data_IF_345603467548
#
_entry.id   IF_345603467548
#
_cell.length_a   1.000
_cell.length_b   1.000
_cell.length_c   1.000
_cell.angle_alpha   90.00
_cell.angle_beta   90.00
_cell.angle_gamma   90.00
#
_symmetry.space_group_name_H-M   'P 1'
#
loop_
_entity.id
_entity.type
_entity.pdbx_description
1 polymer ?
#
# COMPACT_ATOMS: atom_id res chain seq x y z
N UNK A 1 -40.03 -2.97 12.90
CA UNK A 1 -39.17 -3.77 11.64
C UNK A 1 -38.27 -3.10 10.84
N UNK A 2 -38.60 -1.57 11.13
CA UNK A 2 -37.73 -0.69 9.60
C UNK A 2 -35.76 -0.16 10.26
N UNK A 3 -35.98 -0.38 11.51
CA UNK A 3 -34.72 0.08 12.06
C UNK A 3 -33.58 -0.60 11.91
N UNK A 4 -33.71 -1.76 11.56
CA UNK A 4 -32.84 -3.11 11.33
C UNK A 4 -32.54 -2.85 10.09
N UNK A 5 -33.64 -2.83 9.15
CA UNK A 5 -33.38 -3.21 7.12
C UNK A 5 -32.65 -1.71 6.86
N UNK A 6 -32.88 -0.40 7.42
CA UNK A 6 -31.87 0.66 7.44
C UNK A 6 -31.10 1.15 7.68
N UNK A 7 -30.39 0.32 9.18
CA UNK A 7 -29.35 0.25 9.55
C UNK A 7 -28.48 -0.89 8.56
N UNK A 8 -28.92 -2.01 8.36
CA UNK A 8 -27.97 -2.96 7.34
C UNK A 8 -27.93 -2.09 5.92
N UNK A 9 -28.80 -1.39 4.94
CA UNK A 9 -28.84 -0.82 3.40
C UNK A 9 -27.10 0.57 4.47
N UNK A 10 -27.34 0.96 5.46
CA UNK A 10 -26.22 2.09 5.79
C UNK A 10 -24.92 1.08 5.49
N UNK A 11 -24.99 0.14 6.21
CA UNK A 11 -23.48 -0.55 6.27
C UNK A 11 -23.49 -1.41 4.87
N UNK A 12 -23.73 -1.65 4.50
CA UNK A 12 -23.73 -2.32 3.03
C UNK A 12 -22.77 -0.76 2.18
N UNK A 13 -23.40 0.17 2.36
CA UNK A 13 -23.19 1.53 1.72
C UNK A 13 -21.79 1.86 2.40
N UNK A 14 -21.98 1.93 3.24
CA UNK A 14 -20.31 2.34 3.98
C UNK A 14 -19.04 1.16 3.27
N UNK A 15 -19.52 0.06 3.30
CA UNK A 15 -18.20 -1.15 2.84
C UNK A 15 -18.13 -0.75 0.84
N UNK A 16 -19.25 -0.12 0.88
CA UNK A 16 -19.13 0.29 -0.68
C UNK A 16 -18.64 1.33 -0.84
N UNK A 17 -18.55 2.30 0.18
CA UNK A 17 -17.56 3.60 -0.22
C UNK A 17 -16.20 3.69 0.10
N UNK A 18 -16.12 2.78 1.03
CA UNK A 18 -14.31 2.49 1.64
C UNK A 18 -13.64 1.72 0.81
N UNK A 19 -14.90 0.42 0.07
CA UNK A 19 -13.91 -0.23 -1.12
C UNK A 19 -13.44 0.56 -2.21
N UNK A 20 -14.68 1.60 -2.70
CA UNK A 20 -13.99 2.43 -3.86
C UNK A 20 -13.26 3.45 -3.46
N UNK A 21 -12.79 3.74 -1.99
CA UNK A 21 -11.88 4.71 -1.66
C UNK A 21 -10.67 4.15 -1.86
N UNK A 22 -10.64 2.90 -1.44
CA UNK A 22 -9.35 2.07 -1.19
C UNK A 22 -8.79 1.66 -2.91
N UNK A 23 -9.62 1.49 -3.52
CA UNK A 23 -9.64 1.45 -5.41
C UNK A 23 -8.80 2.41 -5.72
N UNK A 24 -9.81 3.82 -5.77
CA UNK A 24 -9.16 5.20 -6.02
C UNK A 24 -7.50 5.32 -5.45
N UNK A 25 -7.58 5.18 -4.09
CA UNK A 25 -6.11 4.73 -3.52
C UNK A 25 -5.23 4.13 -3.74
N UNK A 26 -5.49 3.13 -4.33
CA UNK A 26 -4.51 2.54 -5.22
C UNK A 26 -3.95 2.60 -6.37
N UNK A 27 -5.20 3.16 -7.20
CA UNK A 27 -5.41 3.37 -8.66
C UNK A 27 -4.35 5.01 -8.92
N UNK A 28 -4.33 5.51 -7.82
CA UNK A 28 -3.64 6.48 -7.82
C UNK A 28 -1.53 6.14 -7.07
N UNK A 29 -2.00 5.41 -6.26
CA UNK A 29 -0.50 5.15 -5.72
C UNK A 29 0.67 4.17 -6.23
N UNK A 30 -0.17 3.41 -7.46
CA UNK A 30 0.33 2.75 -8.42
C UNK A 30 0.17 3.66 -9.70
N UNK A 31 -0.35 4.30 -10.17
CA UNK A 31 -0.37 4.52 -11.61
C UNK A 31 0.85 5.21 -12.60
N UNK A 32 1.50 6.16 -11.05
CA UNK A 32 3.06 6.87 -11.69
C UNK A 32 3.74 5.26 -11.97
N UNK A 33 4.18 4.22 -11.14
CA UNK A 33 4.73 3.30 -11.46
C UNK A 33 4.40 2.13 -13.07
N UNK A 34 3.34 2.71 -13.29
CA UNK A 34 2.62 1.61 -14.66
C UNK A 34 2.80 3.02 -15.66
N UNK A 35 3.01 4.27 -15.91
CA UNK A 35 3.47 5.51 -16.97
C UNK A 35 4.67 6.26 -16.19
N UNK A 36 5.64 5.95 -15.45
CA UNK A 36 7.03 6.59 -15.09
C UNK A 36 7.41 6.91 -16.74
N UNK A 37 8.21 5.77 -17.10
CA UNK A 37 8.48 5.51 -18.44
C UNK A 37 8.22 6.42 -19.47
N UNK A 38 6.44 6.65 -20.14
CA UNK A 38 5.45 7.75 -21.09
C UNK A 38 6.04 8.98 -20.66
N UNK A 39 5.70 9.28 -18.98
CA UNK A 39 5.47 10.69 -18.48
C UNK A 39 7.24 11.57 -18.21
N UNK A 40 7.78 10.48 -18.14
CA UNK A 40 9.22 11.07 -17.68
C UNK A 40 10.12 11.18 -19.74
N UNK A 41 9.61 10.65 -20.58
CA UNK A 41 9.95 10.69 -21.88
C UNK A 41 9.28 11.47 -22.54
N UNK A 42 7.84 11.93 -22.09
CA UNK A 42 7.10 13.17 -22.36
C UNK A 42 7.69 14.43 -21.81
N UNK A 43 8.36 14.42 -20.57
CA UNK A 43 8.96 15.58 -19.90
C UNK A 43 10.37 15.64 -20.44
N UNK A 44 10.76 15.16 -21.65
CA UNK A 44 12.20 14.87 -22.13
C UNK A 44 13.72 14.60 -21.88
N UNK A 45 12.98 13.72 -20.73
CA UNK A 45 14.22 13.05 -19.99
C UNK A 45 14.67 11.74 -20.87
N UNK A 46 16.16 11.89 -20.77
CA UNK A 46 16.81 11.26 -21.43
C UNK A 46 16.37 9.60 -21.05
N UNK A 47 17.10 8.71 -21.85
CA UNK A 47 16.69 7.33 -21.34
C UNK A 47 17.84 6.68 -20.43
N UNK A 48 18.63 7.42 -20.64
CA UNK A 48 20.16 6.85 -18.95
C UNK A 48 19.60 7.61 -17.93
N UNK A 49 18.35 9.01 -17.72
CA UNK A 49 18.11 9.09 -16.39
C UNK A 49 17.26 8.75 -16.17
N UNK A 50 15.98 7.56 -17.24
CA UNK A 50 14.95 7.04 -16.39
C UNK A 50 14.86 6.48 -15.01
N UNK A 51 16.29 5.56 -15.03
CA UNK A 51 15.98 5.35 -13.51
C UNK A 51 16.19 5.80 -12.20
N UNK A 52 17.12 6.96 -12.63
CA UNK A 52 17.35 7.95 -11.56
C UNK A 52 15.97 8.88 -11.50
N UNK A 53 15.40 9.04 -12.16
CA UNK A 53 14.65 10.64 -12.03
C UNK A 53 13.37 9.93 -11.40
N UNK A 54 13.29 8.60 -11.78
CA UNK A 54 11.65 7.73 -11.32
C UNK A 54 12.19 7.55 -10.19
N UNK A 55 13.46 6.85 -9.96
CA UNK A 55 13.33 6.81 -8.24
C UNK A 55 13.31 8.03 -7.39
N UNK A 56 13.90 9.48 -7.81
CA UNK A 56 13.83 9.96 -7.31
C UNK A 56 12.09 10.87 -7.01
N UNK A 57 11.48 10.50 -8.13
CA UNK A 57 9.75 10.75 -8.14
C UNK A 57 8.90 10.39 -7.05
N UNK A 58 9.60 8.52 -7.05
CA UNK A 58 8.61 7.63 -6.38
C UNK A 58 9.27 7.93 -5.50
N UNK A 59 10.56 8.29 -4.53
CA UNK A 59 10.75 8.65 -2.99
C UNK A 59 10.07 9.65 -2.38
N UNK A 60 9.88 11.17 -3.57
CA UNK A 60 9.37 11.96 -3.12
C UNK A 60 7.94 11.88 -2.86
N UNK A 61 6.95 10.90 -3.23
CA UNK A 61 5.48 10.11 -3.37
C UNK A 61 5.08 9.42 -1.83
N UNK A 62 6.53 8.93 -1.68
CA UNK A 62 6.91 7.78 -0.40
C UNK A 62 7.14 8.38 0.46
N UNK A 63 7.85 9.42 0.70
CA UNK A 63 8.52 10.68 1.46
C UNK A 63 6.93 11.05 2.21
N UNK A 64 6.49 12.01 1.09
CA UNK A 64 5.09 12.65 1.53
C UNK A 64 3.98 11.46 2.17
N UNK A 65 4.12 9.93 2.18
CA UNK A 65 2.91 9.05 2.57
C UNK A 65 3.59 9.34 3.74
N UNK A 66 4.72 9.16 4.34
CA UNK A 66 5.31 8.92 5.47
C UNK A 66 4.97 9.93 6.48
N UNK A 67 5.11 11.66 5.85
CA UNK A 67 4.67 12.51 6.52
C UNK A 67 3.42 12.62 6.59
N UNK A 68 2.36 12.54 6.23
CA UNK A 68 0.89 12.08 5.63
C UNK A 68 0.47 10.94 6.60
N UNK A 69 0.96 9.88 7.00
CA UNK A 69 0.82 9.34 8.01
C UNK A 69 0.44 10.04 9.22
N UNK A 70 2.03 10.67 9.76
CA UNK A 70 2.03 11.06 10.58
C UNK A 70 1.16 12.11 10.94
N UNK A 71 0.72 12.95 10.08
CA UNK A 71 -0.31 14.15 9.76
C UNK A 71 -1.89 13.53 10.25
N UNK A 72 -2.23 13.22 9.11
CA UNK A 72 -3.95 12.22 9.13
C UNK A 72 -3.82 11.35 10.66
N UNK A 73 -2.94 10.60 11.24
CA UNK A 73 -3.11 10.13 12.65
C UNK A 73 -3.46 10.76 13.86
N UNK A 74 -2.95 12.10 13.57
CA UNK A 74 -2.83 13.18 14.29
C UNK A 74 -4.27 14.04 14.30
N UNK A 75 -4.11 14.39 12.86
CA UNK A 75 -5.87 15.01 12.67
C UNK A 75 -7.15 13.64 12.81
N UNK A 76 -6.86 12.63 13.20
CA UNK A 76 -7.65 11.72 12.81
C UNK A 76 -8.24 11.73 14.31
N UNK A 77 -7.36 11.46 15.55
CA UNK A 77 -7.70 11.71 16.81
C UNK A 77 -8.15 13.18 16.96
N UNK A 78 -8.15 13.75 16.59
CA UNK A 78 -8.37 15.17 17.44
C UNK A 78 -9.19 15.78 16.22
N UNK A 79 -10.08 15.72 15.19
CA UNK A 79 -10.93 16.17 14.31
C UNK A 79 -11.95 14.53 13.93
N UNK A 80 -12.05 13.45 14.05
CA UNK A 80 -12.04 12.27 14.13
C UNK A 80 -12.08 11.72 12.50
N UNK A 81 -12.23 10.09 12.34
CA UNK A 81 -12.06 10.12 11.16
C UNK A 81 -12.39 10.26 9.60
N UNK A 82 -13.83 10.93 9.79
CA UNK A 82 -14.25 11.16 8.64
C UNK A 82 -13.70 12.57 8.33
N UNK A 83 -13.20 13.45 9.33
CA UNK A 83 -12.42 14.54 8.55
C UNK A 83 -11.19 14.20 7.67
N UNK A 84 -10.31 13.19 8.02
CA UNK A 84 -9.48 12.63 7.25
C UNK A 84 -9.89 11.81 6.09
N UNK A 85 -10.94 10.98 6.10
CA UNK A 85 -11.05 10.68 4.40
C UNK A 85 -11.74 11.49 3.97
N UNK A 86 -12.21 12.83 3.94
CA UNK A 86 -12.39 14.23 3.47
C UNK A 86 -11.10 14.93 2.81
N UNK A 87 -10.48 15.14 3.89
CA UNK A 87 -9.33 16.36 3.58
C UNK A 87 -8.27 15.27 2.88
N UNK A 88 -7.70 13.85 3.27
CA UNK A 88 -6.92 12.94 2.08
C UNK A 88 -7.48 12.97 0.84
N UNK A 89 -8.88 12.49 0.71
CA UNK A 89 -9.31 12.38 -0.82
C UNK A 89 -9.32 14.01 -1.67
N UNK A 90 -9.46 14.92 -0.94
CA UNK A 90 -9.47 16.13 -1.72
C UNK A 90 -7.97 16.60 -2.29
N UNK A 91 -7.15 16.24 -1.22
CA UNK A 91 -5.71 16.88 -0.70
C UNK A 91 -5.10 15.90 -2.31
N UNK A 92 -5.36 14.66 -2.37
CA UNK A 92 -4.57 13.95 -3.05
C UNK A 92 -5.72 13.47 -4.65
N UNK A 93 -6.43 14.22 -4.91
CA UNK A 93 -7.37 13.87 -5.97
C UNK A 93 -6.99 15.18 -6.63
N UNK A 94 -6.86 16.67 -6.09
CA UNK A 94 -6.40 17.92 -7.01
C UNK A 94 -4.72 17.59 -7.30
N UNK A 95 -4.18 16.73 -5.99
CA UNK A 95 -2.84 16.95 -6.74
C UNK A 95 -2.32 15.69 -7.80
N UNK A 96 -3.56 14.88 -8.10
CA UNK A 96 -3.68 14.08 -9.36
C UNK A 96 -3.79 15.03 -10.88
N UNK A 97 -4.64 15.60 -10.02
CA UNK A 97 -5.33 16.06 -11.61
C UNK A 97 -4.13 17.44 -11.86
N UNK A 98 -3.07 18.10 -10.97
CA UNK A 98 -2.35 18.69 -11.15
C UNK A 98 -1.24 17.79 -12.09
N UNK A 99 -1.06 16.50 -11.34
CA UNK A 99 0.30 15.75 -12.08
C UNK A 99 -0.05 15.78 -13.64
N UNK A 100 -1.53 15.97 -14.51
CA UNK A 100 -1.31 15.91 -15.88
C UNK A 100 -1.36 17.13 -16.60
N UNK A 101 -0.77 17.83 -15.40
CA UNK A 101 -0.43 19.26 -16.20
C UNK A 101 0.81 19.78 -15.89
N UNK A 102 1.60 19.34 -15.27
CA UNK A 102 3.33 19.21 -15.14
C UNK A 102 3.92 19.12 -16.19
N UNK A 103 4.84 20.30 -16.32
CA UNK A 103 5.69 20.98 -17.44
C UNK A 103 7.36 20.51 -17.19
N UNK A 104 7.59 20.49 -15.79
CA UNK A 104 8.53 19.98 -15.49
C UNK A 104 8.94 19.04 -14.13
N UNK A 105 10.34 18.24 -14.14
CA UNK A 105 10.35 17.42 -13.25
C UNK A 105 10.52 17.62 -12.15
N UNK A 106 10.99 19.04 -11.46
CA UNK A 106 10.98 19.80 -10.51
C UNK A 106 9.84 19.59 -9.92
N UNK A 107 8.98 20.43 -10.87
CA UNK A 107 7.18 20.44 -10.28
C UNK A 107 6.27 19.05 -10.04
N UNK A 108 6.90 18.35 -10.84
CA UNK A 108 6.51 17.00 -10.86
C UNK A 108 6.38 16.38 -9.56
N UNK A 109 8.01 16.42 -8.90
CA UNK A 109 8.13 15.51 -7.58
C UNK A 109 7.65 16.66 -6.27
N UNK A 110 7.40 18.17 -6.49
CA UNK A 110 6.41 18.70 -5.67
C UNK A 110 5.03 18.06 -5.39
N UNK A 111 5.11 17.83 -6.56
CA UNK A 111 3.06 17.77 -6.44
C UNK A 111 2.73 16.39 -6.56
N UNK A 112 3.77 15.07 -6.82
CA UNK A 112 4.12 14.06 -6.47
C UNK A 112 4.21 13.71 -4.35
N UNK A 113 4.73 15.04 -3.81
CA UNK A 113 4.76 14.64 -2.78
C UNK A 113 3.86 15.24 -2.18
N UNK A 114 2.85 16.25 -2.58
CA UNK A 114 1.76 16.26 -1.79
C UNK A 114 0.19 15.41 -2.29
N UNK A 115 0.91 14.90 -3.05
CA UNK A 115 -0.20 13.64 -3.22
C UNK A 115 -0.40 12.81 -2.47
N UNK A 116 1.37 12.11 -2.07
CA UNK A 116 1.74 11.38 -1.07
C UNK A 116 0.98 11.37 0.16
N UNK A 117 0.95 13.21 0.60
CA UNK A 117 0.59 13.43 1.67
C UNK A 117 -1.19 12.93 1.62
N UNK A 118 -1.60 12.74 0.86
CA UNK A 118 -3.11 12.89 0.49
C UNK A 118 -3.51 11.47 0.94
N UNK A 119 -2.71 10.66 -0.05
CA UNK A 119 -2.83 8.75 -0.13
C UNK A 119 -2.26 8.58 1.22
N UNK A 120 -1.69 8.97 2.02
CA UNK A 120 -1.90 8.33 3.82
C UNK A 120 -3.01 7.90 4.62
N UNK A 121 -3.78 8.72 3.81
CA UNK A 121 -4.91 9.14 5.31
C UNK A 121 -5.91 7.75 4.51
N UNK A 122 -6.06 7.47 3.66
CA UNK A 122 -7.48 6.62 3.34
C UNK A 122 -7.36 5.81 3.64
N UNK A 123 -6.22 4.25 3.94
CA UNK A 123 -6.55 3.15 4.18
C UNK A 123 -6.99 3.05 5.34
N UNK A 124 -6.21 3.62 6.17
CA UNK A 124 -6.45 2.99 8.21
C UNK A 124 -8.04 3.58 8.21
N UNK A 125 -8.24 5.21 7.42
CA UNK A 125 -9.49 5.83 7.94
C UNK A 125 -10.67 5.15 7.36
N UNK A 126 -10.46 4.33 6.43
CA UNK A 126 -11.62 3.51 5.67
C UNK A 126 -11.53 1.94 6.42
N UNK A 127 -10.39 1.18 6.67
CA UNK A 127 -10.65 -0.07 7.57
C UNK A 127 -11.47 0.26 9.04
N UNK A 128 -10.57 1.23 9.58
CA UNK A 128 -11.43 1.50 10.47
C UNK A 128 -12.86 1.78 10.95
N UNK A 129 -13.10 2.95 9.98
CA UNK A 129 -14.67 2.88 9.76
C UNK A 129 -15.93 1.97 9.70
N UNK A 130 -15.15 0.87 8.30
CA UNK A 130 -16.02 -0.53 8.75
C UNK A 130 -15.98 -1.33 9.48
N UNK A 131 -14.34 -1.26 10.15
CA UNK A 131 -14.69 -2.17 11.40
C UNK A 131 -15.52 -1.67 12.55
N UNK A 132 -15.65 -0.62 12.67
CA UNK A 132 -16.66 -0.02 13.93
C UNK A 132 -17.89 0.15 13.56
N UNK A 133 -18.33 0.05 12.25
CA UNK A 133 -19.88 -0.02 11.74
C UNK A 133 -20.21 -1.56 11.80
N UNK A 134 -19.48 -2.15 11.41
CA UNK A 134 -19.74 -3.66 11.16
C UNK A 134 -19.93 -5.07 12.91
N UNK A 135 -20.77 -5.92 12.43
CA UNK A 135 -20.47 -6.82 13.84
C UNK A 135 -19.29 -7.42 14.08
N UNK A 136 -19.15 -7.68 15.24
CA UNK A 136 -17.34 -8.71 15.40
C UNK A 136 -17.40 -9.95 14.33
N UNK A 137 -18.75 -10.51 14.64
CA UNK A 137 -18.34 -11.70 13.36
C UNK A 137 -18.68 -11.70 11.82
N UNK A 138 -19.12 -10.57 11.13
CA UNK A 138 -18.74 -9.97 10.09
C UNK A 138 -17.89 -8.80 9.87
N UNK A 139 -17.06 -8.44 10.47
CA UNK A 139 -16.14 -7.47 10.04
C UNK A 139 -14.59 -7.90 8.90
N UNK A 140 -14.62 -9.08 9.04
CA UNK A 140 -13.97 -9.82 7.93
C UNK A 140 -14.04 -10.04 6.76
N UNK A 141 -15.30 -10.39 6.89
CA UNK A 141 -16.10 -10.21 5.21
C UNK A 141 -16.20 -8.61 4.68
N UNK A 142 -16.03 -7.83 5.44
CA UNK A 142 -15.91 -6.38 5.30
C UNK A 142 -14.45 -5.71 4.58
N UNK A 143 -14.11 -5.62 5.52
CA UNK A 143 -12.72 -6.06 5.27
C UNK A 143 -12.25 -6.54 4.19
N UNK A 144 -12.12 -7.68 4.32
CA UNK A 144 -11.94 -8.46 2.69
C UNK A 144 -12.42 -7.78 1.15
N UNK A 145 -13.62 -7.49 1.47
CA UNK A 145 -14.17 -6.84 0.25
C UNK A 145 -13.39 -5.54 0.13
N UNK A 146 -13.10 -4.53 1.04
CA UNK A 146 -12.25 -3.64 1.00
C UNK A 146 -11.46 -3.57 0.61
N UNK A 147 -10.50 -4.93 0.95
CA UNK A 147 -9.06 -4.75 0.41
C UNK A 147 -9.25 -5.68 -1.13
N UNK A 148 -10.11 -6.73 -1.14
CA UNK A 148 -10.33 -7.16 -2.85
C UNK A 148 -10.65 -5.92 -3.84
N UNK A 149 -11.32 -5.27 -3.63
CA UNK A 149 -11.96 -4.30 -4.52
C UNK A 149 -10.78 -3.07 -4.68
N UNK A 150 -10.17 -3.06 -3.44
CA UNK A 150 -8.90 -2.56 -3.66
C UNK A 150 -7.83 -2.61 -4.50
N UNK A 151 -7.35 -4.13 -4.48
CA UNK A 151 -6.33 -4.20 -5.16
C UNK A 151 -6.47 -3.71 -6.53
N UNK A 152 -7.27 -3.96 -7.14
CA UNK A 152 -8.23 -3.42 -8.83
C UNK A 152 -8.31 -2.40 -9.39
N UNK A 153 -7.93 -1.40 -8.07
CA UNK A 153 -7.43 -0.01 -8.45
C UNK A 153 -5.93 -0.44 -8.99
N UNK A 154 -4.81 -1.01 -9.22
CA UNK A 154 -4.04 -1.34 -9.85
C UNK A 154 -3.64 -1.70 -11.25
N UNK A 155 -5.03 -2.83 -11.18
CA UNK A 155 -5.47 -2.95 -12.92
C UNK A 155 -5.87 -2.22 -13.15
N UNK A 156 -6.92 -1.55 -12.97
CA UNK A 156 -7.13 -0.46 -13.48
C UNK A 156 -6.32 0.52 -13.75
N UNK A 157 -5.47 0.75 -13.05
CA UNK A 157 -3.86 2.22 -13.17
C UNK A 157 -3.50 1.37 -14.36
N UNK A 158 -3.05 -0.10 -14.52
CA UNK A 158 -2.38 -0.57 -15.79
C UNK A 158 -2.96 -0.44 -17.30
N UNK A 159 -4.65 -0.78 -16.83
CA UNK A 159 -5.25 -0.64 -18.20
C UNK A 159 -5.28 0.67 -18.90
N UNK A 160 -5.54 1.71 -17.91
CA UNK A 160 -5.65 3.37 -18.36
C UNK A 160 -4.48 4.01 -18.89
N UNK A 161 -3.28 3.64 -18.10
CA UNK A 161 -1.77 3.47 -18.65
C UNK A 161 -1.84 2.80 -19.74
N UNK A 162 -2.02 1.96 -20.42
CA UNK A 162 -1.63 1.72 -21.26
C UNK A 162 -2.70 2.26 -22.53
N UNK A 163 -3.60 2.57 -22.37
CA UNK A 163 -4.59 2.88 -23.68
C UNK A 163 -4.35 4.46 -23.82
N UNK A 164 -4.38 5.45 -22.50
CA UNK A 164 -4.54 6.48 -22.65
C UNK A 164 -3.14 7.40 -22.78
N UNK A 165 -2.69 8.64 -22.59
CA UNK A 165 -1.59 9.10 -22.38
C UNK A 165 -1.30 9.56 -20.89
N UNK A 166 -0.20 9.56 -20.52
CA UNK A 166 0.11 9.76 -18.94
C UNK A 166 -0.51 11.31 -18.17
N UNK A 167 -0.97 12.34 -18.73
CA UNK A 167 -1.62 13.13 -18.55
C UNK A 167 -2.79 12.73 -18.24
N UNK A 168 -4.01 12.36 -19.11
CA UNK A 168 -5.20 11.88 -18.99
C UNK A 168 -5.22 10.38 -17.97
N UNK A 169 -4.57 10.00 -18.11
CA UNK A 169 -4.15 8.76 -16.70
C UNK A 169 -4.60 9.08 -15.43
N UNK A 170 -3.16 10.74 -15.23
CA UNK A 170 -3.88 11.40 -13.91
C UNK A 170 -4.77 12.20 -13.54
N UNK A 171 -5.72 12.49 -14.61
CA UNK A 171 -6.92 13.44 -15.00
C UNK A 171 -7.99 12.63 -14.64
N UNK A 172 -8.16 11.16 -14.99
CA UNK A 172 -9.02 10.67 -14.80
C UNK A 172 -9.25 9.59 -13.19
N UNK A 173 -7.56 9.08 -12.46
CA UNK A 173 -7.33 9.15 -11.20
C UNK A 173 -7.96 10.57 -10.22
N UNK A 174 -7.58 11.83 -10.44
CA UNK A 174 -7.87 12.85 -9.98
C UNK A 174 -9.72 12.69 -9.90
N UNK A 175 -10.34 13.26 -11.06
CA UNK A 175 -11.64 13.03 -11.28
C UNK A 175 -12.57 11.37 -10.52
N UNK A 176 -12.04 10.63 -10.62
CA UNK A 176 -12.68 9.76 -9.76
C UNK A 176 -12.44 9.88 -8.53
N UNK A 177 -11.14 10.60 -8.01
CA UNK A 177 -11.28 10.90 -6.49
C UNK A 177 -11.96 12.18 -6.17
N UNK A 178 -12.49 12.81 -6.83
CA UNK A 178 -13.45 13.83 -6.62
C UNK A 178 -14.71 13.70 -6.56
N UNK A 179 -15.08 12.62 -7.75
CA UNK A 179 -16.47 11.85 -7.75
C UNK A 179 -16.82 11.32 -6.54
N UNK A 180 -15.61 10.32 -6.23
CA UNK A 180 -15.71 9.83 -4.42
C UNK A 180 -15.88 10.82 -3.37
N UNK A 181 -15.34 11.73 -3.38
CA UNK A 181 -15.36 13.04 -2.79
C UNK A 181 -17.26 13.27 -2.43
N UNK A 182 -17.28 13.45 -3.55
CA UNK A 182 -18.52 14.33 -3.77
C UNK A 182 -20.07 13.14 -3.32
N UNK A 183 -19.77 11.69 -3.61
CA UNK A 183 -20.48 11.04 -3.02
C UNK A 183 -20.10 10.75 -1.52
N UNK A 184 -19.13 11.08 -0.87
CA UNK A 184 -19.20 10.66 0.43
C UNK A 184 -19.62 12.13 0.98
N UNK A 185 -19.81 13.02 0.79
CA UNK A 185 -20.37 14.90 1.05
C UNK A 185 -21.88 14.36 1.16
N UNK A 186 -22.47 13.43 -0.10
CA UNK A 186 -23.76 13.28 0.21
C UNK A 186 -24.41 12.19 1.13
N UNK A 187 -23.47 11.54 2.00
CA UNK A 187 -23.72 10.36 2.83
C UNK A 187 -23.52 10.93 3.99
N UNK A 188 -22.59 11.87 4.15
CA UNK A 188 -22.26 12.27 5.28
C UNK A 188 -23.97 13.86 5.99
N UNK A 189 -24.38 14.11 4.79
CA UNK A 189 -25.24 14.84 5.13
C UNK A 189 -26.47 14.10 5.33
N UNK A 190 -26.64 12.86 4.84
CA UNK A 190 -27.93 11.87 4.99
C UNK A 190 -27.77 11.26 6.53
N UNK A 191 -26.75 11.75 7.39
CA UNK A 191 -26.35 11.51 8.36
C UNK A 191 -26.22 9.90 8.82
N UNK A 192 -25.55 9.21 8.06
CA UNK A 192 -25.07 7.99 7.98
C UNK A 192 -23.89 7.88 9.26
N UNK A 193 -23.08 8.94 9.10
CA UNK A 193 -22.11 9.14 9.98
C UNK A 193 -22.36 9.33 11.45
N UNK A 194 -23.13 9.95 11.87
CA UNK A 194 -24.34 10.35 12.86
C UNK A 194 -23.45 9.10 14.27
N UNK A 195 -23.66 7.88 13.85
CA UNK A 195 -23.59 6.94 15.08
C UNK A 195 -22.50 6.57 15.14
N UNK A 196 -21.26 7.32 14.48
CA UNK A 196 -19.86 6.70 14.81
C UNK A 196 -19.79 7.15 16.53
N UNK A 197 -20.17 6.48 17.61
CA UNK A 197 -19.35 7.29 18.50
C UNK A 197 -18.22 7.74 18.87
N UNK A 198 -18.46 9.11 19.15
CA UNK A 198 -16.99 9.57 20.13
C UNK A 198 -17.15 9.21 21.60
N UNK A 199 -16.76 7.70 21.53
CA UNK A 199 -16.35 7.65 23.43
C UNK A 199 -15.11 8.19 23.58
N UNK A 200 -15.00 9.46 24.79
CA UNK A 200 -14.44 9.80 24.92
C UNK A 200 -12.82 9.22 25.57
N UNK A 201 -12.47 7.57 25.08
CA UNK A 201 -11.41 7.24 25.30
C UNK A 201 -10.08 7.78 24.17
N UNK A 202 -9.21 8.51 24.96
CA UNK A 202 -7.86 9.14 24.81
C UNK A 202 -7.25 7.79 23.65
N UNK A 203 -7.74 8.37 22.22
CA UNK A 203 -7.43 7.02 21.61
C UNK A 203 -6.01 7.63 20.45
N UNK A 204 -5.04 6.55 20.56
CA UNK A 204 -4.38 7.50 19.32
C UNK A 204 -3.15 7.94 20.11
N UNK A 205 -2.83 8.10 20.97
CA UNK A 205 -1.63 8.59 21.32
C UNK A 205 -0.27 8.46 20.70
N UNK A 206 0.30 8.29 19.28
CA UNK A 206 1.37 8.23 18.74
C UNK A 206 2.60 8.00 19.12
N UNK A 207 2.98 8.73 20.26
CA UNK A 207 4.17 9.15 21.30
C UNK A 207 4.03 7.73 22.47
N UNK A 208 3.00 7.30 22.40
CA UNK A 208 2.80 5.96 23.35
C UNK A 208 3.61 4.67 22.80
N UNK A 209 3.57 4.56 21.28
CA UNK A 209 4.55 3.54 20.50
C UNK A 209 5.97 4.17 20.80
N UNK A 210 6.56 5.36 21.14
CA UNK A 210 7.70 5.60 21.51
C UNK A 210 9.04 5.65 22.57
N UNK A 211 7.92 5.83 23.68
CA UNK A 211 7.96 5.84 24.87
C UNK A 211 7.72 4.81 25.59
N UNK A 212 8.03 3.41 25.42
CA UNK A 212 8.63 2.51 25.63
C UNK A 212 9.11 1.49 24.80
N UNK A 213 10.03 1.07 25.07
CA UNK A 213 11.61 0.31 24.46
C UNK A 213 10.56 -1.10 24.31
N UNK A 214 10.42 -1.82 24.93
CA UNK A 214 9.53 -3.32 24.49
C UNK A 214 7.98 -3.05 23.25
N UNK A 215 7.45 -1.77 23.71
CA UNK A 215 6.51 -1.67 22.49
C UNK A 215 6.91 -0.76 21.36
N UNK A 216 8.07 -0.45 21.48
CA UNK A 216 8.76 0.67 20.04
C UNK A 216 9.72 -0.55 19.53
N UNK A 217 10.12 -1.37 20.16
CA UNK A 217 10.31 -2.93 19.27
C UNK A 217 9.46 -3.70 18.49
N UNK A 218 8.37 -3.70 19.43
CA UNK A 218 7.25 -4.52 18.58
C UNK A 218 6.58 -3.70 17.38
N UNK A 219 6.66 -2.35 17.40
CA UNK A 219 6.40 -1.66 16.60
C UNK A 219 7.25 -1.67 15.63
N UNK A 220 8.31 -1.56 15.64
CA UNK A 220 9.06 -1.22 14.56
C UNK A 220 9.44 -2.63 13.86
N UNK A 221 9.14 -3.93 14.48
CA UNK A 221 9.42 -5.26 13.99
C UNK A 221 7.84 -5.46 13.13
N UNK A 222 6.50 -4.99 13.47
CA UNK A 222 5.28 -4.77 12.44
C UNK A 222 5.57 -4.22 11.22
N UNK A 223 6.15 -2.94 11.38
CA UNK A 223 6.77 -2.21 9.96
C UNK A 223 7.85 -3.43 9.35
N UNK A 224 8.64 -3.59 9.83
CA UNK A 224 10.07 -4.49 9.50
C UNK A 224 9.28 -5.79 8.32
N UNK A 225 8.26 -6.18 8.77
CA UNK A 225 7.82 -7.68 8.53
C UNK A 225 7.57 -7.41 6.78
N UNK A 226 6.95 -5.91 6.74
CA UNK A 226 6.03 -5.94 5.48
C UNK A 226 7.23 -5.15 4.58
N UNK A 227 8.37 -4.89 4.63
CA UNK A 227 9.04 -4.03 3.77
C UNK A 227 9.52 -4.82 2.61
N UNK A 228 9.13 -6.34 2.56
CA UNK A 228 9.95 -6.82 1.10
C UNK A 228 8.98 -6.97 0.21
N UNK A 229 7.76 -6.74 0.60
CA UNK A 229 6.48 -6.63 -0.47
C UNK A 229 6.66 -5.14 -0.89
N UNK A 230 6.87 -4.30 -0.54
CA UNK A 230 6.83 -3.03 -1.40
C UNK A 230 8.31 -3.19 -2.07
N UNK A 231 9.39 -3.41 -1.66
CA UNK A 231 10.93 -4.11 -2.30
C UNK A 231 10.76 -4.13 -3.61
N UNK A 232 9.93 -5.70 -3.46
CA UNK A 232 9.22 -6.10 -5.03
C UNK A 232 8.47 -5.56 -5.82
N UNK A 233 7.28 -4.83 -5.34
CA UNK A 233 6.48 -3.61 -6.14
C UNK A 233 7.07 -2.91 -6.55
N UNK A 234 8.26 -1.91 -5.80
CA UNK A 234 8.26 -0.61 -5.77
C UNK A 234 9.57 -0.84 -6.55
N UNK A 235 10.62 -1.47 -6.91
CA UNK A 235 11.54 -1.56 -7.11
C UNK A 235 12.01 -2.51 -8.15
N UNK A 236 11.31 -4.21 -8.03
CA UNK A 236 11.34 -5.02 -9.15
C UNK A 236 10.57 -4.84 -10.45
N UNK A 237 9.13 -4.90 -9.46
CA UNK A 237 8.16 -4.59 -10.86
C UNK A 237 7.85 -2.92 -12.06
N UNK A 238 8.48 -2.17 -10.65
CA UNK A 238 8.40 -0.78 -11.31
C UNK A 238 9.30 -0.73 -12.32
N UNK A 239 10.66 -0.60 -11.96
CA UNK A 239 11.89 -1.09 -12.98
C UNK A 239 12.08 -1.83 -13.97
N UNK A 240 11.01 -2.91 -13.76
CA UNK A 240 11.04 -3.64 -14.85
C UNK A 240 11.57 -3.80 -16.14
N UNK A 241 11.04 -2.69 -16.59
CA UNK A 241 11.24 -2.59 -18.30
C UNK A 241 13.20 -2.19 -18.33
N UNK A 242 14.17 -1.53 -16.96
CA UNK A 242 15.06 -1.38 -17.10
C UNK A 242 16.14 -2.70 -16.45
N UNK A 243 15.16 -3.59 -15.80
CA UNK A 243 15.69 -5.40 -15.61
C UNK A 243 15.78 -5.58 -16.72
N UNK A 244 14.45 -5.82 -17.73
CA UNK A 244 13.87 -6.51 -18.88
C UNK A 244 15.25 -6.37 -20.02
N UNK A 245 15.79 -5.27 -19.61
CA UNK A 245 17.10 -4.62 -20.44
C UNK A 245 18.60 -5.27 -19.74
N UNK A 246 18.35 -5.41 -18.63
CA UNK A 246 19.87 -5.90 -18.22
C UNK A 246 19.62 -7.11 -18.55
N UNK A 247 18.72 -8.06 -17.82
CA UNK A 247 18.59 -9.75 -18.19
C UNK A 247 18.52 -10.12 -19.78
N UNK A 248 18.60 -9.56 -20.76
CA UNK A 248 18.52 -9.81 -22.10
C UNK A 248 17.26 -9.56 -22.68
N UNK A 249 16.07 -9.43 -22.08
CA UNK A 249 14.46 -10.15 -22.44
C UNK A 249 14.74 -10.02 -23.88
N UNK A 250 14.09 -11.03 -24.44
CA UNK A 250 13.55 -11.19 -25.93
C UNK A 250 12.89 -9.92 -26.21
N UNK A 251 12.10 -9.55 -25.80
CA UNK A 251 10.77 -8.11 -26.26
C UNK A 251 10.88 -7.20 -25.20
N UNK A 252 10.32 -5.96 -25.06
CA UNK A 252 10.25 -4.60 -24.02
C UNK A 252 9.20 -5.12 -23.13
N UNK A 253 10.15 -4.89 -21.82
CA UNK A 253 9.43 -5.20 -20.88
C UNK A 253 8.49 -4.00 -20.49
N UNK A 254 6.72 -4.37 -19.79
CA UNK A 254 5.96 -3.07 -19.67
C UNK A 254 6.09 -3.28 -18.34
N UNK A 255 6.09 -2.30 -17.54
CA UNK A 255 5.95 -2.07 -15.99
C UNK A 255 4.95 -1.99 -16.09
N UNK A 256 3.51 -1.46 -16.60
CA UNK A 256 2.17 -1.18 -16.57
C UNK A 256 1.88 -2.82 -16.46
N UNK A 257 2.18 -3.48 -17.24
CA UNK A 257 1.98 -5.21 -17.49
C UNK A 257 2.31 -6.02 -16.43
N UNK A 258 3.52 -5.94 -15.93
CA UNK A 258 4.23 -6.43 -14.70
C UNK A 258 3.21 -5.65 -13.28
N UNK A 259 3.22 -4.37 -12.99
CA UNK A 259 1.92 -4.17 -12.04
C UNK A 259 0.91 -5.07 -11.84
N UNK A 260 -0.15 -5.33 -13.48
CA UNK A 260 -1.13 -5.53 -13.41
C UNK A 260 -1.33 -7.09 -12.62
N UNK A 261 -0.34 -8.07 -13.26
CA UNK A 261 -0.01 -9.15 -12.99
C UNK A 261 0.23 -9.59 -11.91
N UNK A 262 1.02 -8.54 -11.18
CA UNK A 262 1.54 -8.56 -9.71
C UNK A 262 0.69 -8.52 -8.62
N UNK A 263 0.01 -7.30 -9.08
CA UNK A 263 -1.06 -7.09 -8.26
C UNK A 263 -2.52 -7.98 -7.90
N UNK A 264 -2.26 -9.18 -9.77
CA UNK A 264 -3.16 -10.22 -9.45
C UNK A 264 -2.37 -11.18 -8.53
N UNK A 265 -1.45 -11.16 -8.53
CA UNK A 265 -0.93 -12.64 -7.86
C UNK A 265 -0.87 -12.02 -6.47
N UNK A 266 -1.06 -10.74 -5.86
CA UNK A 266 -1.24 -10.36 -4.42
C UNK A 266 -2.45 -10.58 -3.67
N UNK A 267 -3.45 -10.22 -4.51
CA UNK A 267 -4.69 -10.87 -4.11
C UNK A 267 -5.35 -12.08 -4.17
N UNK A 268 -4.55 -13.04 -4.98
CA UNK A 268 -4.49 -14.31 -4.99
C UNK A 268 -3.18 -14.89 -3.83
N UNK A 269 -2.24 -14.48 -3.71
CA UNK A 269 -1.47 -14.71 -2.46
C UNK A 269 -2.33 -14.30 -1.43
N UNK A 270 -2.76 -13.06 -0.55
CA UNK A 270 -3.57 -12.69 0.29
C UNK A 270 -4.90 -13.97 1.10
N UNK A 271 -5.44 -14.33 -0.37
CA UNK A 271 -6.63 -15.37 -0.25
C UNK A 271 -6.24 -16.57 0.00
N UNK A 272 -4.94 -17.19 -0.27
CA UNK A 272 -4.05 -17.97 0.39
C UNK A 272 -3.84 -18.39 1.52
N UNK A 273 -2.92 -16.73 1.96
CA UNK A 273 -2.44 -16.35 3.09
C UNK A 273 -3.48 -16.59 4.06
N UNK A 274 -4.49 -16.04 4.24
CA UNK A 274 -6.17 -15.93 4.76
C UNK A 274 -6.33 -17.07 4.87
N UNK A 275 -6.05 -17.91 4.40
CA UNK A 275 -6.55 -19.15 3.92
C UNK A 275 -5.35 -20.31 4.95
N UNK A 276 -4.70 -20.13 4.56
CA UNK A 276 -3.30 -20.96 5.15
C UNK A 276 -2.89 -20.28 6.41
N UNK A 277 -3.74 -19.67 7.11
CA UNK A 277 -3.73 -18.79 8.70
C UNK A 277 -4.47 -19.27 9.19
N UNK A 278 -6.14 -19.79 9.12
CA UNK A 278 -6.81 -20.84 9.62
C UNK A 278 -6.42 -21.87 9.53
N UNK A 279 -5.50 -22.55 8.85
CA UNK A 279 -5.69 -24.06 8.90
C UNK A 279 -4.14 -24.47 9.59
N UNK A 280 -3.10 -23.52 9.52
CA UNK A 280 -2.17 -23.75 10.21
C UNK A 280 -2.36 -23.03 11.76
N UNK A 281 -3.72 -22.60 12.20
CA UNK A 281 -3.71 -21.70 13.20
C UNK A 281 -2.61 -20.83 14.08
N UNK A 282 -1.61 -20.13 12.66
CA UNK A 282 -0.48 -19.38 13.12
C UNK A 282 0.09 -18.40 12.09
N UNK A 283 -0.76 -17.14 12.24
CA UNK A 283 0.00 -16.15 11.40
C UNK A 283 1.17 -15.99 11.15
N UNK A 284 2.38 -16.33 11.97
CA UNK A 284 3.39 -16.37 11.84
C UNK A 284 4.41 -17.39 10.88
N UNK A 285 4.02 -18.54 11.11
CA UNK A 285 4.18 -19.89 10.02
C UNK A 285 4.12 -19.44 8.62
N UNK A 286 2.43 -18.47 8.45
CA UNK A 286 2.32 -18.37 6.96
C UNK A 286 3.27 -16.78 6.99
N UNK A 287 3.51 -15.56 7.64
CA UNK A 287 4.59 -14.75 6.98
C UNK A 287 5.64 -15.54 6.68
N UNK A 288 6.79 -16.88 7.73
CA UNK A 288 7.96 -17.53 7.08
C UNK A 288 7.63 -17.95 6.07
N UNK A 289 6.22 -18.72 5.49
CA UNK A 289 6.13 -19.51 4.22
C UNK A 289 6.35 -18.29 2.95
N UNK A 290 5.60 -17.10 3.19
CA UNK A 290 5.36 -16.14 2.45
C UNK A 290 6.86 -15.35 2.28
N UNK A 291 7.55 -14.78 3.08
CA UNK A 291 8.98 -14.58 3.19
C UNK A 291 9.74 -15.43 2.42
N UNK A 292 10.02 -16.81 2.53
CA UNK A 292 10.79 -17.49 2.19
C UNK A 292 10.36 -17.49 0.80
N UNK A 293 8.84 -18.04 0.20
CA UNK A 293 8.80 -17.52 -1.22
C UNK A 293 8.94 -16.38 -1.86
N UNK A 294 8.44 -15.44 -1.23
CA UNK A 294 9.24 -13.81 -2.03
C UNK A 294 10.82 -13.85 -2.59
N UNK A 295 11.37 -14.28 -1.22
CA UNK A 295 13.24 -14.51 -1.62
C UNK A 295 13.19 -15.73 -2.75
N UNK A 296 12.74 -16.75 -2.82
CA UNK A 296 12.48 -17.67 -4.03
C UNK A 296 12.34 -16.56 -5.29
N UNK A 297 11.39 -16.33 -5.30
CA UNK A 297 10.71 -15.27 -6.29
C UNK A 297 11.60 -14.25 -6.74
N UNK A 298 12.27 -13.51 -5.93
CA UNK A 298 13.41 -12.53 -6.17
C UNK A 298 14.45 -13.29 -6.96
N UNK A 299 14.80 -13.85 -6.41
CA UNK A 299 15.54 -14.85 -6.96
C UNK A 299 15.67 -15.58 -8.45
N UNK A 300 14.62 -16.15 -8.72
CA UNK A 300 13.82 -16.56 -9.69
C UNK A 300 13.64 -15.38 -10.65
N UNK A 301 13.22 -14.37 -10.96
CA UNK A 301 13.05 -13.46 -11.42
C UNK A 301 14.49 -12.68 -11.96
N UNK A 302 15.27 -12.19 -10.96
CA UNK A 302 16.50 -11.45 -11.58
C UNK A 302 17.79 -12.39 -12.16
N UNK A 303 17.57 -13.95 -12.17
CA UNK A 303 18.10 -14.82 -13.29
C UNK A 303 17.21 -15.03 -14.36
N UNK A 304 16.39 -14.77 -14.59
CA UNK A 304 15.68 -14.75 -15.58
C UNK A 304 16.15 -14.32 -17.42
N UNK A 305 17.16 -14.50 -17.50
CA UNK A 305 18.04 -14.27 -18.65
C UNK A 305 17.79 -14.59 -20.01
N UNK A 306 17.21 -13.63 -20.85
CA UNK A 306 16.90 -13.74 -22.10
C UNK A 306 14.97 -14.21 -22.12
N UNK A 307 14.39 -13.75 -20.81
CA UNK A 307 12.85 -14.34 -20.44
C UNK A 307 12.06 -13.10 -22.12
N UNK A 308 11.19 -14.13 -22.17
CA UNK A 308 9.85 -13.43 -23.13
C UNK A 308 9.33 -12.47 -22.67
N UNK A 309 8.33 -11.71 -22.95
CA UNK A 309 7.05 -11.24 -22.61
C UNK A 309 6.08 -11.89 -21.68
N UNK A 310 5.83 -12.93 -22.46
CA UNK A 310 5.16 -14.29 -21.54
C UNK A 310 5.46 -14.90 -20.06
N UNK A 311 7.09 -14.98 -20.48
CA UNK A 311 7.51 -15.32 -19.25
C UNK A 311 7.44 -14.04 -18.22
N UNK A 312 7.60 -13.10 -18.56
CA UNK A 312 7.68 -12.09 -17.47
C UNK A 312 6.53 -11.88 -16.59
N UNK A 313 5.25 -12.07 -17.70
CA UNK A 313 3.96 -12.18 -16.90
C UNK A 313 3.94 -13.32 -15.78
N UNK A 314 4.52 -14.45 -16.01
CA UNK A 314 4.52 -15.42 -15.17
C UNK A 314 5.19 -15.16 -14.08
N UNK A 315 6.67 -14.47 -14.09
CA UNK A 315 7.05 -14.08 -13.07
C UNK A 315 6.74 -13.27 -12.15
N UNK A 316 6.37 -12.24 -13.09
CA UNK A 316 5.32 -11.04 -12.14
C UNK A 316 4.18 -11.31 -11.17
N UNK A 317 3.50 -12.42 -11.65
CA UNK A 317 2.46 -13.60 -10.95
C UNK A 317 3.13 -13.55 -10.03
N UNK A 318 4.10 -14.04 -10.05
CA UNK A 318 4.60 -14.82 -9.20
C UNK A 318 5.50 -13.92 -8.10
N UNK A 319 6.20 -13.50 -8.05
CA UNK A 319 6.67 -12.16 -7.37
C UNK A 319 5.62 -11.34 -6.66
N UNK A 320 4.22 -11.19 -7.41
CA UNK A 320 2.65 -10.51 -7.07
C UNK A 320 2.40 -11.88 -5.66
N UNK A 321 2.11 -13.01 -6.27
CA UNK A 321 1.58 -14.06 -5.11
C UNK A 321 2.47 -14.23 -3.76
N UNK A 322 3.60 -14.52 -4.38
CA UNK A 322 4.81 -14.69 -2.99
C UNK A 322 4.65 -13.45 -2.05
N UNK A 323 4.10 -12.14 -2.51
CA UNK A 323 4.78 -11.21 -1.77
C UNK A 323 2.99 -11.00 -1.31
N UNK A 324 1.76 -11.68 -1.31
CA UNK A 324 0.65 -11.76 -0.92
C UNK A 324 -0.09 -12.15 -0.13
N UNK A 325 0.81 -11.04 1.13
CA UNK A 325 0.47 -11.11 2.75
C UNK A 325 0.08 -9.94 3.35
N UNK A 326 -0.31 -9.30 2.82
CA UNK A 326 -0.78 -7.79 3.07
C UNK A 326 -1.66 -7.73 3.84
N UNK A 327 -2.61 -8.53 3.74
CA UNK A 327 -4.05 -8.62 4.71
C UNK A 327 -3.56 -9.35 6.10
N UNK A 328 -2.51 -10.25 6.20
CA UNK A 328 -1.82 -11.11 6.92
C UNK A 328 -1.22 -10.47 7.76
N UNK A 329 -0.26 -9.28 7.21
CA UNK A 329 0.67 -8.41 7.48
C UNK A 329 -0.34 -7.52 8.42
N UNK A 330 -1.24 -6.77 8.00
CA UNK A 330 -1.82 -5.62 8.51
C UNK A 330 -2.73 -6.32 9.87
N UNK A 331 -3.07 -7.66 9.67
CA UNK A 331 -4.03 -8.21 10.96
C UNK A 331 -2.50 -8.46 12.05
N UNK A 332 -1.43 -9.00 11.81
CA UNK A 332 -0.29 -9.02 13.02
C UNK A 332 -0.24 -7.89 13.55
N UNK A 333 -0.36 -6.77 12.97
CA UNK A 333 0.02 -5.58 13.59
C UNK A 333 -0.80 -5.08 13.93
N UNK A 334 -1.95 -5.22 13.86
CA UNK A 334 -3.62 -4.57 14.45
C UNK A 334 -3.52 -5.67 16.31
N UNK A 335 -2.96 -6.95 16.04
CA UNK A 335 -3.49 -8.19 17.26
C UNK A 335 -2.18 -8.26 17.87
N UNK A 336 -0.92 -7.26 17.57
CA UNK A 336 -0.24 -7.01 18.44
C UNK A 336 -0.38 -6.10 19.74
N UNK A 337 -1.35 -5.23 19.24
CA UNK A 337 -1.60 -4.03 20.23
C UNK A 337 -2.79 -3.69 21.01
N UNK A 338 -2.74 -3.51 21.72
CA UNK A 338 -4.52 -3.08 23.00
C UNK A 338 -5.11 -2.00 21.55
N UNK A 339 -6.46 -2.16 22.48
CA UNK A 339 -7.19 -1.69 22.07
C UNK A 339 -6.93 0.08 21.45
N UNK A 340 -6.93 0.86 22.52
CA UNK A 340 -5.93 2.35 22.41
C UNK A 340 -5.24 2.92 21.35
N UNK A 341 -4.35 1.78 21.37
CA UNK A 341 -3.52 2.14 19.84
C UNK A 341 -3.29 1.04 18.62
N UNK A 342 -4.45 -0.01 19.27
CA UNK A 342 -4.25 -0.46 17.97
C UNK A 342 -5.15 -0.03 16.13
N UNK A 343 -5.82 1.32 16.43
CA UNK A 343 -6.00 2.49 15.13
C UNK A 343 -4.90 2.94 14.48
N UNK A 344 -4.40 3.48 15.82
CA UNK A 344 -3.16 4.38 15.25
C UNK A 344 -2.26 3.46 14.63
N UNK A 345 -1.75 2.47 14.98
CA UNK A 345 -0.96 1.13 14.89
C UNK A 345 -1.65 0.66 13.37
N UNK A 346 -2.78 0.68 12.91
CA UNK A 346 -3.49 -0.37 11.78
C UNK A 346 -3.12 1.19 10.54
N UNK A 347 -3.05 2.25 10.95
CA UNK A 347 -3.06 3.46 10.13
C UNK A 347 -1.49 3.69 9.67
N UNK A 348 -0.65 3.70 10.40
CA UNK A 348 0.80 4.00 10.38
C UNK A 348 1.70 2.79 9.79
N UNK A 349 1.63 2.34 10.52
CA UNK A 349 2.03 0.14 10.05
C UNK A 349 2.41 0.57 8.64
N UNK A 350 1.22 0.35 7.70
CA UNK A 350 1.04 0.02 6.54
C UNK A 350 2.08 1.33 5.62
N UNK A 351 1.76 2.60 6.20
CA UNK A 351 2.59 4.29 5.49
C UNK A 351 3.91 4.31 5.93
N UNK A 352 4.31 3.75 7.08
CA UNK A 352 5.84 3.35 7.08
C UNK A 352 6.28 2.09 6.78
N UNK A 353 5.55 1.20 6.08
CA UNK A 353 6.07 0.32 5.09
C UNK A 353 6.52 0.79 3.78
N UNK A 354 5.42 1.53 3.38
CA UNK A 354 5.54 2.09 2.29
C UNK A 354 6.72 3.07 1.86
N UNK A 355 6.77 3.82 3.06
CA UNK A 355 7.91 5.11 2.66
C UNK A 355 9.18 4.02 3.56
N UNK A 356 9.60 3.25 3.64
CA UNK A 356 10.60 2.52 3.84
C UNK A 356 11.09 2.01 2.35
N UNK A 357 10.27 2.00 1.39
CA UNK A 357 10.87 2.07 0.09
C UNK A 357 11.85 2.73 -0.38
N UNK A 358 11.36 4.34 0.59
CA UNK A 358 12.76 5.27 0.00
C UNK A 358 14.20 4.51 0.57
N UNK A 359 14.17 4.10 1.67
CA UNK A 359 15.33 3.36 1.99
C UNK A 359 15.97 2.27 1.28
N UNK A 360 15.12 1.15 0.37
CA UNK A 360 15.45 0.35 -0.57
C UNK A 360 15.60 0.89 -2.12
N UNK A 361 14.97 2.02 -2.26
CA UNK A 361 15.75 2.67 -3.26
C UNK A 361 17.14 3.26 -3.44
N UNK A 362 17.17 4.30 -2.17
CA UNK A 362 18.43 4.85 -1.78
C UNK A 362 19.60 3.81 -1.68
N UNK A 363 18.96 2.43 -1.14
CA UNK A 363 20.16 1.28 -0.77
C UNK A 363 20.46 0.90 -2.79
N UNK A 364 19.61 0.80 -2.69
CA UNK A 364 19.40 0.02 -5.04
C UNK A 364 20.48 1.29 -5.42
N UNK A 365 19.93 1.93 -5.73
CA UNK A 365 20.86 3.34 -6.07
C UNK A 365 22.41 3.73 -5.76
N UNK A 366 22.48 3.42 -4.54
CA UNK A 366 23.81 3.43 -3.95
C UNK A 366 25.05 1.94 -4.69
N UNK A 367 24.33 0.91 -5.15
CA UNK A 367 24.78 -0.04 -5.15
C UNK A 367 25.04 -0.30 -6.16
N UNK A 368 23.98 -0.19 -7.40
CA UNK A 368 24.14 0.12 -8.57
C UNK A 368 25.37 0.11 -9.33
N UNK A 369 25.72 1.57 -9.10
CA UNK A 369 27.39 1.81 -9.76
C UNK A 369 28.81 0.66 -9.32
N UNK A 370 28.38 -0.03 -8.29
CA UNK A 370 29.51 -1.29 -8.16
C UNK A 370 29.27 -2.13 -8.50
N UNK A 371 27.92 -2.73 -8.28
CA UNK A 371 27.67 -4.14 -8.37
C UNK A 371 27.16 -4.16 -9.31
N UNK A 372 26.60 -3.78 -10.38
CA UNK A 372 25.10 -3.38 -11.42
C UNK A 372 24.02 -3.83 -11.17
N UNK A 373 23.18 -3.95 -12.07
CA UNK A 373 21.25 -3.64 -11.39
C UNK A 373 21.03 -4.46 -10.54
N UNK A 374 21.50 -6.05 -10.90
CA UNK A 374 20.85 -7.54 -10.89
C UNK A 374 21.27 -7.84 -9.44
N UNK A 375 22.86 -7.53 -9.86
CA UNK A 375 23.84 -8.02 -7.93
C UNK A 375 22.64 -6.53 -6.31
N UNK A 376 22.87 -5.64 -7.15
CA UNK A 376 21.68 -4.50 -6.65
C UNK A 376 20.80 -4.83 -5.86
N UNK A 377 20.29 -5.14 -6.73
CA UNK A 377 18.83 -5.51 -6.42
C UNK A 377 18.13 -7.16 -6.01
N UNK A 378 19.21 -8.07 -5.85
CA UNK A 378 19.56 -9.51 -5.15
C UNK A 378 19.85 -8.60 -3.61
N UNK A 379 21.06 -8.15 -3.43
CA UNK A 379 21.99 -7.74 -1.89
C UNK A 379 20.52 -6.90 -1.37
N UNK A 380 19.65 -6.27 -1.81
CA UNK A 380 18.75 -5.24 -1.24
C UNK A 380 17.45 -5.80 -1.01
N UNK A 381 17.44 -7.03 -1.76
CA UNK A 381 16.01 -7.82 -1.61
C UNK A 381 16.51 -8.85 -0.53
N UNK A 382 17.94 -9.53 -0.62
CA UNK A 382 17.89 -10.31 0.32
C UNK A 382 18.05 -9.85 1.87
N UNK A 383 18.92 -8.34 2.02
CA UNK A 383 19.03 -7.71 3.37
C UNK A 383 17.39 -7.41 3.68
N UNK A 384 16.06 -7.11 2.68
CA UNK A 384 15.04 -6.60 3.46
C UNK A 384 14.34 -8.21 3.86
N UNK A 385 14.37 -8.83 3.30
CA UNK A 385 14.10 -10.31 3.62
C UNK A 385 14.76 -11.06 4.96
N UNK A 386 16.04 -10.67 5.13
CA UNK A 386 16.70 -10.92 6.56
C UNK A 386 16.04 -10.06 7.60
N UNK A 387 16.28 -8.51 7.62
CA UNK A 387 15.03 -7.88 8.41
C UNK A 387 14.10 -8.12 8.73
N UNK A 388 13.36 -8.71 7.81
CA UNK A 388 12.06 -9.36 7.95
C UNK A 388 11.75 -10.35 8.71
N UNK A 389 12.44 -11.33 8.44
CA UNK A 389 12.79 -12.72 9.37
C UNK A 389 12.95 -12.33 10.53
N UNK A 390 14.14 -11.54 11.05
CA UNK A 390 14.42 -11.25 12.30
C UNK A 390 13.38 -10.51 13.40
N UNK A 391 12.82 -9.53 12.21
CA UNK A 391 11.71 -8.93 13.36
C UNK A 391 10.26 -9.90 13.52
N UNK A 392 10.01 -10.87 12.50
CA UNK A 392 9.24 -12.19 12.58
C UNK A 392 9.28 -12.65 13.69
N UNK A 393 10.91 -12.87 13.97
CA UNK A 393 11.40 -14.15 14.99
C UNK A 393 10.71 -13.15 16.27
N UNK A 394 11.15 -11.70 16.32
CA UNK A 394 10.46 -11.23 17.60
C UNK A 394 9.44 -11.23 17.87
N UNK A 395 8.44 -10.91 16.65
CA UNK A 395 7.07 -10.84 17.27
C UNK A 395 6.35 -12.33 17.91
N UNK A 396 5.36 -11.85 18.79
CA UNK A 396 4.41 -13.29 19.36
C UNK A 396 3.36 -14.10 18.43
N UNK A 397 2.75 -14.82 18.53
CA UNK A 397 2.20 -15.26 17.82
C UNK A 397 0.67 -14.50 18.08
N UNK A 398 -0.38 -14.14 17.45
CA UNK A 398 -1.64 -13.63 17.67
C UNK A 398 -2.62 -14.57 17.50
N UNK A 399 -2.61 -15.50 16.37
CA UNK A 399 -3.96 -16.55 16.15
C UNK A 399 -4.55 -16.66 17.36
N UNK A 400 -6.00 -16.54 17.44
CA UNK A 400 -6.49 -16.51 18.38
C UNK A 400 -6.75 -16.11 19.96
N UNK A 401 -5.72 -15.03 19.65
CA UNK A 401 -5.40 -14.24 21.06
C UNK A 401 -6.60 -12.89 21.32
N UNK A 402 -6.62 -13.34 22.98
CA UNK A 402 -8.06 -12.02 23.29
C UNK A 402 -7.41 -10.94 22.90
N UNK A 403 -7.98 -9.86 22.55
CA UNK A 403 -7.70 -8.32 22.04
C UNK A 403 -8.48 -7.28 22.54
N UNK A 404 -9.07 -7.92 23.58
CA UNK A 404 -9.92 -7.22 24.43
C UNK A 404 -9.29 -6.36 25.49
N UNK A 405 -8.05 -5.53 25.77
CA UNK A 405 -6.99 -5.41 26.32
C UNK A 405 -6.30 -4.13 26.23
N UNK A 406 -6.23 -3.54 27.09
CA UNK A 406 -5.73 -1.53 26.59
C UNK A 406 -4.02 -1.64 27.22
N UNK A 407 -3.62 -0.97 26.47
CA UNK A 407 -1.91 -0.88 26.72
C UNK A 407 -1.59 0.39 27.85
N UNK A 408 -1.43 -0.15 28.88
CA UNK A 408 -0.58 0.66 29.94
C UNK A 408 0.22 1.43 29.81
N UNK A 409 0.00 3.07 29.92
CA UNK A 409 1.08 3.97 30.07
C UNK A 409 2.18 4.16 30.73
#
# INVERSE_FOLDING_TARGET
MDQTAASKKNVRLIIIVAALGYFVDIYDLILFSVIRVKSLKGLGVPDGDLLDVGTMLINSQMFGMLLGGLLWGIIGDKRGRISVLFGSILLYSLANLANGFVTSVPAYAVIRFIAGIGLAGELGAGITLVTETMSKENRGYGTMIVAGVGLLGAVAAALVGEHYTWETSYIIGGVMGLLLLGLRVGLAESGMFKNVKNDGVSRGNIFMLFNDGPRFRKYLSCILIGIPLWFVVGVLVTFSPEFGKELNATEPISAGTGIMWCYIGIALGDIVAGFMAQMLRSRKKVMLTFLILTAISIVVYLNAEGMTAQQFIWLALFLGFSSGYWATFVTIASEQFGTNLRATVTTTVPNFVRGSLVLATLSFAALKGSMGIINSALTVGFISIAIALVALYQLKETFGKDLDYVEIS
#
